data_IF_116864687335
#
_entry.id   IF_116864687335
#
_cell.length_a   1.000
_cell.length_b   1.000
_cell.length_c   1.000
_cell.angle_alpha   90.00
_cell.angle_beta   90.00
_cell.angle_gamma   90.00
#
_symmetry.space_group_name_H-M   'P 1'
#
loop_
_entity.id
_entity.type
_entity.pdbx_description
1 polymer ?
#
# COMPACT_ATOMS: atom_id res chain seq x y z
N UNK A 1 26.89 -13.41 -20.62
CA UNK A 1 27.08 -11.79 -19.89
C UNK A 1 26.98 -10.67 -21.27
N UNK A 2 25.88 -9.64 -21.14
CA UNK A 2 25.21 -9.01 -21.91
C UNK A 2 25.02 -7.41 -21.64
N UNK A 3 26.19 -6.61 -21.62
CA UNK A 3 25.48 -5.14 -21.57
C UNK A 3 25.15 -4.54 -23.01
N UNK A 4 24.05 -3.93 -22.75
CA UNK A 4 23.49 -2.78 -23.87
C UNK A 4 23.13 -1.84 -23.42
N UNK A 5 22.74 -1.31 -24.08
CA UNK A 5 21.85 0.13 -24.05
C UNK A 5 20.57 -0.09 -25.36
N UNK A 6 19.46 -0.25 -25.05
CA UNK A 6 18.02 0.13 -25.64
C UNK A 6 17.36 1.04 -25.65
N UNK A 7 17.53 1.95 -26.76
CA UNK A 7 16.58 3.03 -26.63
C UNK A 7 15.70 2.91 -27.69
N UNK A 8 14.49 3.68 -27.91
CA UNK A 8 13.19 3.55 -28.77
C UNK A 8 12.99 1.99 -29.41
N UNK A 9 13.22 0.96 -28.67
CA UNK A 9 12.37 -0.42 -29.24
C UNK A 9 10.57 -0.58 -28.75
N UNK A 10 10.65 -0.48 -30.26
CA UNK A 10 9.14 -0.51 -31.05
C UNK A 10 8.69 -2.30 -31.35
N UNK A 11 8.00 -3.03 -30.25
CA UNK A 11 7.48 -4.25 -30.12
C UNK A 11 8.84 -5.41 -30.07
N UNK A 12 8.14 -6.74 -30.66
CA UNK A 12 9.04 -7.88 -30.83
C UNK A 12 8.99 -8.67 -29.32
N UNK A 13 9.85 -9.62 -29.62
CA UNK A 13 10.32 -10.53 -28.57
C UNK A 13 11.49 -10.40 -27.93
N UNK A 14 11.92 -9.69 -26.77
CA UNK A 14 13.42 -10.06 -26.27
C UNK A 14 13.71 -10.92 -25.15
N UNK A 15 14.34 -11.82 -25.04
CA UNK A 15 14.75 -12.57 -24.54
C UNK A 15 16.22 -12.19 -23.77
N UNK A 16 16.14 -12.19 -22.63
CA UNK A 16 18.07 -12.13 -22.10
C UNK A 16 18.18 -12.90 -20.99
N UNK A 17 19.14 -13.58 -20.69
CA UNK A 17 19.32 -14.25 -19.77
C UNK A 17 20.12 -13.88 -18.78
N UNK A 18 21.08 -12.97 -18.78
CA UNK A 18 21.56 -12.12 -17.73
C UNK A 18 22.30 -10.76 -17.96
N UNK A 19 21.66 -9.68 -18.16
CA UNK A 19 21.71 -8.59 -18.81
C UNK A 19 22.05 -7.46 -17.61
N UNK A 20 23.61 -6.20 -18.36
CA UNK A 20 23.26 -5.27 -17.82
C UNK A 20 22.95 -4.10 -18.42
N UNK A 21 22.57 -3.41 -18.56
CA UNK A 21 22.02 -1.98 -19.43
C UNK A 21 20.24 -1.39 -18.94
N UNK A 22 20.39 -0.56 -20.11
CA UNK A 22 19.04 0.53 -19.84
C UNK A 22 18.26 0.18 -20.81
N UNK A 23 17.31 0.46 -20.96
CA UNK A 23 16.25 0.20 -21.71
C UNK A 23 15.20 1.72 -21.69
N UNK A 24 15.50 2.39 -22.42
CA UNK A 24 14.51 4.00 -22.50
C UNK A 24 13.25 3.76 -23.84
N UNK A 25 12.26 4.11 -23.35
CA UNK A 25 10.99 4.30 -24.26
C UNK A 25 10.69 3.69 -25.09
N UNK A 26 10.78 2.27 -24.48
CA UNK A 26 10.42 0.87 -25.06
C UNK A 26 8.71 1.04 -25.28
N UNK A 27 8.03 0.38 -26.66
CA UNK A 27 7.01 0.73 -26.76
C UNK A 27 6.42 -0.64 -27.21
N UNK A 28 5.82 -1.37 -26.51
CA UNK A 28 5.24 -2.61 -26.24
C UNK A 28 6.16 -4.15 -26.54
N UNK A 29 5.56 -5.12 -26.60
CA UNK A 29 6.59 -6.26 -27.11
C UNK A 29 6.45 -7.35 -25.49
N UNK A 30 7.09 -8.15 -25.99
CA UNK A 30 6.99 -9.32 -25.03
C UNK A 30 8.71 -8.98 -24.09
N UNK A 31 8.89 -9.15 -23.29
CA UNK A 31 9.88 -8.48 -22.72
C UNK A 31 10.35 -10.01 -21.17
N UNK A 32 11.58 -10.55 -21.70
CA UNK A 32 11.70 -11.53 -20.90
C UNK A 32 13.11 -11.34 -20.25
N UNK A 33 13.03 -11.42 -19.26
CA UNK A 33 14.63 -11.27 -18.15
C UNK A 33 14.37 -12.47 -17.35
N UNK A 34 15.84 -13.01 -17.28
CA UNK A 34 16.15 -13.89 -16.31
C UNK A 34 16.79 -13.33 -14.79
N UNK A 35 17.81 -12.63 -15.28
CA UNK A 35 18.18 -11.51 -14.48
C UNK A 35 18.82 -10.25 -14.93
N UNK A 36 18.68 -9.35 -14.28
CA UNK A 36 18.64 -7.66 -14.53
C UNK A 36 18.85 -6.86 -13.61
N UNK A 37 20.43 -5.61 -14.39
CA UNK A 37 20.87 -5.13 -13.31
C UNK A 37 20.70 -3.82 -13.99
N UNK A 38 20.04 -3.04 -13.57
CA UNK A 38 19.35 -2.20 -15.15
C UNK A 38 18.29 -1.00 -14.32
N UNK A 39 17.75 -0.19 -15.78
CA UNK A 39 17.12 1.03 -15.33
C UNK A 39 16.35 0.88 -16.55
N UNK A 40 14.73 1.16 -16.27
CA UNK A 40 13.71 1.01 -17.48
C UNK A 40 13.05 1.99 -17.49
N UNK A 41 13.23 2.88 -18.68
CA UNK A 41 12.61 4.38 -18.32
C UNK A 41 11.90 4.57 -19.66
N UNK A 42 10.69 5.38 -19.56
CA UNK A 42 9.53 5.31 -20.32
C UNK A 42 8.87 4.43 -21.34
N UNK A 43 8.77 3.07 -20.30
CA UNK A 43 8.13 2.36 -21.02
C UNK A 43 6.37 1.84 -21.13
N UNK A 44 6.22 2.00 -22.45
CA UNK A 44 4.59 2.26 -22.48
C UNK A 44 4.16 0.76 -23.22
N UNK A 45 3.03 0.28 -22.27
CA UNK A 45 2.45 -0.94 -22.57
C UNK A 45 3.65 -2.30 -22.72
N UNK A 46 3.32 -3.41 -23.40
CA UNK A 46 3.75 -5.09 -23.42
C UNK A 46 3.36 -5.76 -22.00
N UNK A 47 4.06 -6.89 -22.49
CA UNK A 47 4.40 -7.98 -20.78
C UNK A 47 6.04 -7.75 -20.71
N UNK A 48 6.37 -7.43 -19.82
CA UNK A 48 7.88 -7.74 -18.85
C UNK A 48 7.49 -8.92 -17.91
N UNK A 49 8.28 -9.58 -18.19
CA UNK A 49 8.74 -10.67 -17.27
C UNK A 49 9.73 -10.62 -16.90
N UNK A 50 10.00 -10.30 -15.56
CA UNK A 50 11.52 -10.66 -14.78
C UNK A 50 11.11 -11.11 -13.44
N UNK A 51 12.58 -12.41 -14.06
CA UNK A 51 12.62 -13.07 -12.58
C UNK A 51 13.56 -12.66 -11.18
N UNK A 52 14.78 -11.65 -11.45
CA UNK A 52 15.77 -11.25 -10.88
C UNK A 52 15.83 -10.07 -11.33
N UNK A 53 15.58 -8.67 -10.81
CA UNK A 53 15.32 -7.71 -11.21
C UNK A 53 16.32 -7.03 -10.23
N UNK A 54 17.48 -5.75 -10.19
CA UNK A 54 17.95 -4.57 -9.38
C UNK A 54 18.36 -3.67 -10.41
N UNK A 55 17.05 -2.89 -9.90
CA UNK A 55 17.23 -1.17 -10.49
C UNK A 55 15.91 -0.58 -10.42
N UNK A 56 16.00 0.30 -11.74
CA UNK A 56 14.40 1.55 -11.58
C UNK A 56 14.25 1.54 -12.47
N UNK A 57 12.58 1.78 -12.48
CA UNK A 57 11.35 1.16 -13.65
C UNK A 57 10.82 3.17 -13.23
N UNK A 58 11.46 3.61 -14.62
CA UNK A 58 10.89 5.28 -14.02
C UNK A 58 9.41 5.52 -15.40
N UNK A 59 8.53 5.98 -15.05
CA UNK A 59 7.78 6.27 -16.28
C UNK A 59 6.92 5.33 -17.18
N UNK A 60 6.81 4.25 -16.61
CA UNK A 60 6.16 3.13 -17.28
C UNK A 60 4.75 3.25 -16.85
N UNK A 61 3.70 2.77 -18.01
CA UNK A 61 2.81 3.69 -18.65
C UNK A 61 1.87 2.27 -19.22
N UNK A 62 1.06 1.49 -18.26
CA UNK A 62 0.11 0.40 -18.93
C UNK A 62 1.44 -0.93 -18.97
N UNK A 63 0.46 -1.80 -19.10
CA UNK A 63 0.97 -3.23 -19.36
C UNK A 63 0.76 -4.19 -17.95
N UNK A 64 1.81 -5.05 -18.60
CA UNK A 64 1.87 -6.09 -18.21
C UNK A 64 3.09 -6.41 -17.47
N UNK A 65 3.10 -6.10 -15.90
CA UNK A 65 4.48 -6.35 -14.85
C UNK A 65 4.13 -7.95 -14.23
N UNK A 66 5.06 -8.73 -14.71
CA UNK A 66 5.49 -9.96 -13.69
C UNK A 66 6.69 -9.45 -13.38
N UNK A 67 7.24 -9.40 -11.63
CA UNK A 67 8.00 -9.57 -11.14
C UNK A 67 8.20 -10.31 -9.85
N UNK A 68 9.11 -11.38 -10.35
CA UNK A 68 9.33 -12.69 -9.51
C UNK A 68 10.09 -12.02 -7.89
N UNK A 69 11.46 -11.86 -8.05
CA UNK A 69 12.07 -10.85 -7.33
C UNK A 69 12.57 -9.89 -7.59
N UNK A 70 12.22 -8.35 -6.80
CA UNK A 70 12.62 -7.35 -7.48
C UNK A 70 13.67 -6.15 -6.07
N UNK A 71 14.07 -5.19 -6.84
CA UNK A 71 15.58 -4.47 -5.58
C UNK A 71 15.29 -3.40 -6.12
N UNK A 72 14.62 -2.45 -5.28
CA UNK A 72 15.03 -0.93 -6.03
C UNK A 72 13.87 0.41 -6.30
N UNK A 73 13.57 0.71 -7.45
CA UNK A 73 12.89 2.00 -6.81
C UNK A 73 11.71 1.62 -8.47
N UNK A 74 10.40 1.64 -7.58
CA UNK A 74 9.06 2.32 -9.39
C UNK A 74 8.85 3.61 -9.06
N UNK A 75 8.73 4.58 -9.72
CA UNK A 75 8.56 5.63 -10.19
C UNK A 75 7.88 5.87 -11.14
N UNK A 76 6.14 6.99 -10.83
CA UNK A 76 5.92 7.59 -11.83
C UNK A 76 5.10 6.10 -12.72
N UNK A 77 4.68 5.37 -12.27
CA UNK A 77 3.99 4.20 -12.49
C UNK A 77 2.23 4.38 -12.66
N UNK A 78 1.76 4.98 -14.42
CA UNK A 78 0.72 5.01 -14.32
C UNK A 78 -0.52 3.83 -15.14
N UNK A 79 -0.99 3.32 -14.45
CA UNK A 79 -2.22 2.25 -14.73
C UNK A 79 -1.32 1.00 -15.26
N UNK A 80 -2.15 -0.11 -16.02
CA UNK A 80 -1.52 -1.61 -15.86
C UNK A 80 -1.41 -2.54 -15.10
N UNK A 81 -1.20 -3.69 -15.00
CA UNK A 81 -0.85 -4.80 -14.27
C UNK A 81 -0.07 -4.87 -13.39
N UNK A 82 0.26 -5.13 -12.22
CA UNK A 82 1.92 -5.21 -11.76
C UNK A 82 1.65 -6.62 -10.74
N UNK A 83 2.38 -7.33 -10.78
CA UNK A 83 2.61 -8.59 -9.92
C UNK A 83 3.92 -8.95 -9.39
N UNK A 84 3.83 -8.46 -8.53
CA UNK A 84 5.45 -8.94 -7.84
C UNK A 84 5.51 -10.08 -6.34
N UNK A 85 5.92 -10.59 -6.87
CA UNK A 85 5.88 -12.07 -5.60
C UNK A 85 6.98 -11.26 -4.15
N UNK A 86 8.12 -10.93 -4.56
CA UNK A 86 8.81 -10.35 -3.59
C UNK A 86 9.06 -9.21 -3.88
N UNK A 87 9.64 -8.37 -3.08
CA UNK A 87 9.63 -7.23 -3.39
C UNK A 87 10.24 -5.85 -2.33
N UNK A 88 11.46 -5.18 -2.69
CA UNK A 88 12.00 -4.79 -1.71
C UNK A 88 12.55 -3.01 -2.11
N UNK A 89 12.04 -2.26 -1.72
CA UNK A 89 12.63 -0.91 -2.01
C UNK A 89 11.28 0.07 -2.00
N UNK A 90 11.50 1.25 -3.46
CA UNK A 90 10.21 2.31 -3.06
C UNK A 90 9.71 1.94 -4.50
N UNK A 91 8.53 2.60 -3.91
CA UNK A 91 7.14 3.09 -4.83
C UNK A 91 6.64 4.12 -4.61
N UNK A 92 7.13 4.96 -5.97
CA UNK A 92 6.90 6.58 -6.01
C UNK A 92 5.73 7.01 -7.16
N UNK A 93 4.60 7.66 -6.34
CA UNK A 93 3.68 7.93 -7.85
C UNK A 93 3.20 7.12 -8.56
N UNK A 94 2.96 6.28 -7.91
CA UNK A 94 1.48 5.33 -8.60
C UNK A 94 0.04 5.58 -8.77
N UNK A 95 -0.21 5.80 -9.85
CA UNK A 95 -1.64 6.14 -10.68
C UNK A 95 -2.06 4.94 -10.73
N UNK A 96 -3.07 4.96 -10.42
CA UNK A 96 -4.43 3.50 -11.13
C UNK A 96 -3.50 2.25 -11.05
N UNK A 97 -4.50 1.19 -11.58
CA UNK A 97 -3.57 0.01 -11.98
C UNK A 97 -4.35 -0.76 -10.99
N UNK A 98 -4.22 -1.86 -11.22
CA UNK A 98 -4.09 -3.73 -10.14
C UNK A 98 -2.43 -3.81 -9.96
N UNK A 99 -2.34 -3.33 -8.80
CA UNK A 99 -1.11 -4.26 -7.70
C UNK A 99 -0.99 -5.41 -7.00
N UNK A 100 -0.71 -6.35 -7.50
CA UNK A 100 -0.64 -7.30 -6.47
C UNK A 100 0.88 -7.94 -5.86
N UNK A 101 1.04 -7.22 -5.01
CA UNK A 101 2.34 -8.10 -3.78
C UNK A 101 2.34 -8.80 -3.30
N UNK A 102 2.79 -10.49 -3.33
CA UNK A 102 2.64 -11.02 -2.19
C UNK A 102 3.39 -10.64 -1.14
N UNK A 103 4.65 -10.12 -0.77
CA UNK A 103 5.72 -9.81 -0.11
C UNK A 103 6.64 -8.59 -0.56
N UNK A 104 6.19 -7.16 0.81
CA UNK A 104 6.95 -6.02 0.58
C UNK A 104 7.65 -5.74 1.26
N UNK A 105 8.55 -4.75 1.08
CA UNK A 105 9.83 -4.26 2.00
C UNK A 105 10.08 -3.23 1.73
N UNK A 106 9.78 -2.45 1.90
CA UNK A 106 9.77 -0.46 1.63
C UNK A 106 9.13 0.21 1.56
N UNK A 107 9.02 1.16 1.11
CA UNK A 107 7.87 2.66 0.84
C UNK A 107 7.17 2.62 -0.05
N UNK A 108 6.18 3.13 -0.09
CA UNK A 108 5.15 3.43 -0.93
C UNK A 108 4.89 5.12 -0.54
N UNK A 109 4.81 5.76 -1.18
CA UNK A 109 4.49 7.08 -1.44
C UNK A 109 3.79 7.44 -2.87
N UNK A 110 2.65 8.35 -2.68
CA UNK A 110 2.11 9.21 -3.69
C UNK A 110 0.93 8.31 -4.30
N UNK A 111 0.54 7.45 -3.80
CA UNK A 111 -0.30 6.02 -4.78
C UNK A 111 -1.80 6.97 -4.38
N UNK A 112 -1.84 6.46 -5.92
CA UNK A 112 -3.51 7.26 -6.27
C UNK A 112 -4.42 6.48 -7.03
N UNK A 113 -5.50 6.11 -6.37
CA UNK A 113 -6.29 5.38 -6.88
C UNK A 113 -6.03 3.97 -7.42
N UNK A 114 -6.51 3.01 -8.13
CA UNK A 114 -6.56 1.81 -8.33
C UNK A 114 -6.35 0.39 -7.53
N UNK A 115 -6.26 -0.76 -7.43
CA UNK A 115 -6.68 -2.23 -7.26
C UNK A 115 -5.24 -2.54 -6.50
N UNK A 116 -5.00 -2.46 -4.93
CA UNK A 116 -4.20 -2.89 -4.30
C UNK A 116 -4.26 -4.19 -3.07
N UNK A 117 -3.78 -5.22 -3.97
CA UNK A 117 -3.67 -6.14 -3.13
C UNK A 117 -1.75 -6.22 -2.47
N UNK A 118 -2.43 -6.56 -1.08
CA UNK A 118 -0.74 -7.07 -0.40
C UNK A 118 -0.97 -8.24 0.40
N UNK A 119 0.02 -9.32 0.27
CA UNK A 119 -0.49 -10.47 1.33
C UNK A 119 0.77 -10.36 2.53
N UNK A 120 1.94 -9.62 2.51
CA UNK A 120 2.50 -9.50 3.71
C UNK A 120 3.61 -8.42 3.04
N UNK A 121 3.18 -6.88 4.28
CA UNK A 121 3.88 -6.16 3.89
C UNK A 121 4.66 -5.10 4.87
N UNK A 122 6.32 -4.92 4.95
CA UNK A 122 6.57 -4.47 6.31
C UNK A 122 7.19 -2.70 5.05
N UNK A 123 7.02 -1.61 6.14
CA UNK A 123 7.23 -0.23 6.01
C UNK A 123 6.57 1.00 5.83
N UNK A 124 6.21 1.60 5.09
CA UNK A 124 5.66 2.96 4.91
C UNK A 124 4.97 2.91 3.79
N UNK A 125 3.44 3.75 4.26
CA UNK A 125 2.58 3.91 2.93
C UNK A 125 2.34 5.30 3.52
N UNK A 126 3.05 6.16 2.43
CA UNK A 126 2.76 7.89 2.47
C UNK A 126 1.78 8.12 1.36
N UNK A 127 1.04 9.41 1.55
CA UNK A 127 0.25 9.83 1.07
C UNK A 127 -0.84 9.04 -0.18
N UNK A 128 -1.26 8.34 0.54
CA UNK A 128 -2.03 7.75 -0.24
C UNK A 128 -4.05 8.30 -0.56
N UNK A 129 -4.75 8.10 -1.86
CA UNK A 129 -5.62 8.44 -2.47
C UNK A 129 -6.61 7.77 -3.06
N UNK A 130 -7.58 7.41 -2.34
CA UNK A 130 -8.56 6.76 -2.79
C UNK A 130 -8.53 4.85 -3.77
N UNK A 131 -8.50 4.22 -4.40
CA UNK A 131 -8.54 2.95 -4.50
C UNK A 131 -9.05 1.70 -3.67
N UNK A 132 -9.05 0.58 -4.02
CA UNK A 132 -9.67 -0.35 -3.25
C UNK A 132 -7.82 -1.09 -2.35
N UNK A 133 -7.80 -1.15 -1.57
CA UNK A 133 -6.77 -1.59 -0.37
C UNK A 133 -7.22 -2.94 0.17
N UNK A 134 -6.76 -4.13 -0.38
CA UNK A 134 -6.48 -5.08 -0.07
C UNK A 134 -5.35 -5.76 1.27
N UNK A 135 -5.42 -5.87 2.52
CA UNK A 135 -4.21 -6.23 3.21
C UNK A 135 -4.31 -7.12 4.01
N UNK A 136 -3.56 -8.46 3.77
CA UNK A 136 -3.98 -9.50 4.56
C UNK A 136 -2.99 -9.63 6.25
N UNK A 137 -1.66 -9.04 6.02
CA UNK A 137 -0.77 -8.74 6.96
C UNK A 137 0.20 -7.80 7.00
N UNK A 138 0.43 -6.45 7.87
CA UNK A 138 0.59 -5.05 7.38
C UNK A 138 1.88 -4.66 9.13
N UNK A 139 3.05 -4.59 8.94
CA UNK A 139 3.53 -3.96 9.96
C UNK A 139 4.22 -2.76 9.46
N UNK A 140 4.11 -1.48 10.00
CA UNK A 140 4.68 -0.28 10.01
C UNK A 140 3.54 0.49 10.02
N UNK A 141 3.98 2.42 8.95
CA UNK A 141 3.20 3.10 9.50
C UNK A 141 2.53 3.46 7.82
N UNK A 142 1.18 4.49 8.18
CA UNK A 142 0.20 4.48 6.84
C UNK A 142 -0.11 5.93 7.72
N UNK A 143 0.56 6.81 6.84
CA UNK A 143 0.49 8.79 6.35
C UNK A 143 -0.33 8.61 5.51
N UNK A 144 -1.37 9.84 5.96
CA UNK A 144 -2.24 10.60 5.28
C UNK A 144 -2.80 10.11 4.14
N UNK A 145 -3.70 9.17 4.67
CA UNK A 145 -4.39 7.92 3.40
C UNK A 145 -5.85 9.11 4.02
N UNK A 146 -6.62 9.11 2.54
CA UNK A 146 -7.48 9.88 1.74
C UNK A 146 -8.56 8.98 1.17
N UNK A 147 -9.78 8.93 1.57
CA UNK A 147 -11.37 8.17 0.91
C UNK A 147 -10.32 6.49 0.34
N UNK A 148 -11.47 5.68 -0.50
CA UNK A 148 -10.93 4.37 -0.42
C UNK A 148 -11.92 3.56 0.06
N UNK A 149 -11.59 2.04 -0.48
CA UNK A 149 -12.27 1.33 0.64
C UNK A 149 -10.85 0.70 1.34
N UNK A 150 -10.46 0.34 2.40
CA UNK A 150 -9.45 -0.13 3.08
C UNK A 150 -9.67 -1.41 4.19
N UNK A 151 -9.30 -2.95 3.69
CA UNK A 151 -9.47 -4.20 4.40
C UNK A 151 -8.12 -4.40 4.33
N UNK A 152 -8.32 -4.89 5.97
CA UNK A 152 -6.93 -5.12 6.73
C UNK A 152 -7.36 -6.14 7.90
N UNK A 153 -7.03 -7.73 7.29
CA UNK A 153 -6.96 -8.12 8.72
C UNK A 153 -6.13 -8.73 9.35
N UNK A 154 -5.12 -7.99 9.28
CA UNK A 154 -3.81 -8.16 10.57
C UNK A 154 -3.16 -6.88 10.46
N UNK A 155 -3.14 -5.96 11.55
CA UNK A 155 -2.23 -4.86 11.42
C UNK A 155 -1.38 -4.66 12.29
N UNK A 156 -0.09 -4.25 12.30
CA UNK A 156 1.15 -4.05 13.62
C UNK A 156 1.52 -2.50 13.04
N UNK A 157 1.13 -1.73 14.07
CA UNK A 157 1.88 0.02 13.85
C UNK A 157 1.47 1.17 14.48
N UNK A 158 1.38 2.14 13.32
CA UNK A 158 0.71 3.74 13.15
C UNK A 158 0.01 3.48 12.48
N UNK A 159 -0.87 4.36 12.36
CA UNK A 159 -1.97 5.15 11.07
C UNK A 159 -2.41 6.32 11.76
N UNK A 160 -1.67 7.60 11.05
CA UNK A 160 -1.42 8.75 11.21
C UNK A 160 -2.53 10.04 9.89
N UNK A 161 -3.60 10.20 10.04
CA UNK A 161 -3.93 11.27 9.33
C UNK A 161 -5.14 10.74 7.84
N UNK A 162 -5.79 9.61 8.75
CA UNK A 162 -6.76 8.84 7.79
C UNK A 162 -8.00 9.66 7.69
N UNK A 163 -8.08 10.18 6.60
CA UNK A 163 -9.71 11.13 6.10
C UNK A 163 -10.65 9.99 5.68
N UNK A 164 -11.81 10.10 5.88
CA UNK A 164 -12.88 9.55 5.11
C UNK A 164 -12.52 7.93 4.34
N UNK A 165 -13.20 7.43 3.60
CA UNK A 165 -13.60 6.02 3.03
C UNK A 165 -13.98 5.26 4.21
N UNK A 166 -14.38 3.94 3.73
CA UNK A 166 -14.74 2.60 4.24
C UNK A 166 -12.86 2.01 4.83
N UNK A 167 -13.21 1.68 6.01
CA UNK A 167 -12.39 0.91 7.02
C UNK A 167 -12.61 -0.22 7.66
N UNK A 168 -12.48 -1.59 6.98
CA UNK A 168 -12.46 -2.35 7.81
C UNK A 168 -10.93 -3.32 8.43
N UNK A 169 -10.97 -3.54 9.15
CA UNK A 169 -10.16 -3.77 10.32
C UNK A 169 -10.53 -5.38 11.26
N UNK A 170 -9.88 -6.18 10.89
CA UNK A 170 -10.08 -7.22 11.62
C UNK A 170 -9.22 -7.68 12.85
N UNK A 171 -8.02 -7.22 13.10
CA UNK A 171 -6.84 -7.40 14.00
C UNK A 171 -6.45 -6.10 13.73
N UNK A 172 -5.86 -5.46 14.68
CA UNK A 172 -4.88 -3.84 14.53
C UNK A 172 -4.42 -3.64 15.80
N UNK A 173 -2.64 -3.43 15.65
CA UNK A 173 -1.94 -3.40 17.14
C UNK A 173 -1.62 -1.90 16.68
N UNK A 174 -1.47 -0.98 17.96
CA UNK A 174 -0.53 0.27 17.52
C UNK A 174 -1.71 1.44 17.86
N UNK A 175 -1.31 2.46 17.58
CA UNK A 175 -2.18 3.74 17.41
C UNK A 175 -2.67 4.12 16.19
N UNK A 176 -3.89 4.75 16.77
CA UNK A 176 -4.76 5.45 15.21
C UNK A 176 -4.60 6.71 15.81
N UNK A 177 -4.19 7.99 14.49
CA UNK A 177 -4.07 9.47 15.32
C UNK A 177 -4.45 10.38 14.07
N UNK A 178 -5.22 11.10 14.42
CA UNK A 178 -5.92 11.99 13.59
C UNK A 178 -7.04 11.68 12.55
N UNK A 179 -7.81 11.30 12.89
CA UNK A 179 -8.49 10.66 11.93
C UNK A 179 -10.11 11.00 11.91
N UNK A 180 -10.55 11.43 10.57
CA UNK A 180 -10.87 12.21 10.46
C UNK A 180 -12.17 11.70 8.91
N UNK A 181 -13.62 11.46 9.29
CA UNK A 181 -15.18 10.85 8.66
C UNK A 181 -14.36 9.20 8.11
N UNK A 182 -15.27 8.97 7.51
CA UNK A 182 -15.39 7.42 7.09
C UNK A 182 -16.49 6.64 7.75
N UNK A 183 -16.28 5.65 6.94
CA UNK A 183 -17.05 4.08 7.98
C UNK A 183 -15.99 3.21 8.78
N UNK A 184 -15.97 3.09 9.80
CA UNK A 184 -14.82 2.50 10.50
C UNK A 184 -15.28 1.07 11.54
N UNK A 185 -14.82 0.13 10.58
CA UNK A 185 -15.47 -1.10 11.12
C UNK A 185 -13.96 -1.75 12.11
N UNK A 186 -13.86 -1.95 13.10
CA UNK A 186 -12.80 -2.97 13.95
C UNK A 186 -13.05 -3.70 15.11
N UNK A 187 -12.99 -5.10 14.28
CA UNK A 187 -13.79 -6.22 15.25
C UNK A 187 -12.51 -6.42 16.78
N UNK A 188 -11.21 -6.31 16.32
CA UNK A 188 -10.27 -5.97 17.87
C UNK A 188 -9.13 -5.22 17.53
N UNK A 189 -9.23 -4.60 18.65
CA UNK A 189 -8.01 -3.37 18.47
C UNK A 189 -6.90 -3.05 19.96
N UNK A 190 -5.81 -3.21 19.65
CA UNK A 190 -5.13 -3.34 21.17
C UNK A 190 -4.06 -1.76 20.80
N UNK A 191 -4.14 -1.32 21.80
CA UNK A 191 -3.85 0.43 21.62
C UNK A 191 -4.59 1.74 21.80
N UNK A 192 -3.85 3.09 21.04
CA UNK A 192 -4.47 3.95 20.86
C UNK A 192 -5.24 4.45 20.09
N UNK A 193 -6.42 5.56 20.41
CA UNK A 193 -7.27 6.13 19.15
C UNK A 193 -6.72 7.31 19.51
N UNK A 194 -6.25 8.10 19.05
CA UNK A 194 -6.56 9.86 19.74
C UNK A 194 -6.73 10.77 18.30
N UNK A 195 -7.83 11.77 18.65
CA UNK A 195 -8.16 13.16 17.72
C UNK A 195 -8.94 12.33 16.60
N UNK A 196 -9.84 11.43 16.88
CA UNK A 196 -10.59 10.54 16.10
C UNK A 196 -11.93 11.67 15.66
N UNK A 197 -12.24 12.49 14.54
CA UNK A 197 -13.13 13.13 14.07
C UNK A 197 -14.55 13.06 13.50
N UNK A 198 -15.80 12.68 13.55
CA UNK A 198 -16.71 12.10 12.75
C UNK A 198 -16.59 10.96 12.06
N UNK A 199 -17.83 10.58 11.69
CA UNK A 199 -17.60 8.79 11.12
C UNK A 199 -18.83 7.77 11.39
N UNK A 200 -19.12 6.88 11.41
CA UNK A 200 -19.21 5.88 11.90
C UNK A 200 -18.46 4.89 12.23
N UNK A 201 -18.82 4.83 14.02
CA UNK A 201 -17.60 4.28 14.14
C UNK A 201 -18.13 2.60 14.57
N UNK A 202 -17.71 1.46 14.31
CA UNK A 202 -18.23 0.34 14.80
C UNK A 202 -17.23 -0.58 15.65
N UNK A 203 -16.92 -1.17 17.08
CA UNK A 203 -16.10 -1.57 17.41
C UNK A 203 -16.39 -2.42 18.60
N UNK A 204 -15.74 -4.22 17.95
CA UNK A 204 -16.48 -4.91 18.65
C UNK A 204 -15.42 -5.04 19.93
N UNK A 205 -14.36 -5.38 19.81
CA UNK A 205 -13.24 -5.83 21.15
C UNK A 205 -12.29 -4.37 20.98
N UNK A 206 -11.83 -3.70 21.95
CA UNK A 206 -11.30 -2.62 22.15
C UNK A 206 -10.47 -3.07 23.89
N UNK A 207 -8.95 -3.07 23.45
CA UNK A 207 -8.13 -3.01 24.52
C UNK A 207 -6.85 -1.63 24.53
N UNK A 208 -7.21 -0.09 25.26
CA UNK A 208 -6.59 0.59 25.43
C UNK A 208 -7.21 1.91 25.82
N UNK A 209 -6.91 2.56 24.88
CA UNK A 209 -7.00 4.38 25.41
C UNK A 209 -7.63 4.78 24.42
N UNK A 210 -8.71 5.66 24.61
CA UNK A 210 -9.18 6.85 23.20
C UNK A 210 -9.64 8.01 24.01
N UNK A 211 -8.59 8.66 23.23
CA UNK A 211 -8.37 10.06 23.20
C UNK A 211 -9.21 11.21 22.56
N UNK A 212 -9.74 12.03 22.97
CA UNK A 212 -10.44 12.95 22.51
C UNK A 212 -11.47 12.41 20.78
N UNK A 213 -12.39 11.89 21.22
CA UNK A 213 -13.64 11.67 20.10
C UNK A 213 -14.34 12.65 20.17
N UNK A 214 -14.49 13.11 18.67
CA UNK A 214 -15.46 13.94 18.52
C UNK A 214 -16.20 13.71 17.57
N UNK A 215 -17.51 14.10 17.49
CA UNK A 215 -18.68 13.76 16.50
C UNK A 215 -18.76 12.87 15.89
N UNK A 216 -19.62 12.18 15.49
CA UNK A 216 -19.64 10.40 14.29
C UNK A 216 -20.84 9.85 15.20
N UNK A 217 -21.42 9.08 14.81
CA UNK A 217 -21.81 7.83 15.25
C UNK A 217 -20.81 6.66 16.09
N UNK A 218 -20.92 6.27 17.14
CA UNK A 218 -20.10 5.05 17.99
C UNK A 218 -20.52 3.98 18.71
N UNK A 219 -20.53 3.17 18.01
CA UNK A 219 -21.03 1.76 18.45
C UNK A 219 -19.63 1.06 19.04
N UNK A 220 -19.60 0.31 20.49
CA UNK A 220 -18.54 -0.26 21.08
C UNK A 220 -19.47 -1.09 21.59
N UNK A 221 -18.72 -2.49 21.55
CA UNK A 221 -19.41 -3.66 21.96
C UNK A 221 -18.73 -3.89 23.74
N UNK A 222 -17.19 -3.72 24.00
CA UNK A 222 -16.74 -4.67 24.89
C UNK A 222 -15.14 -3.28 24.32
N UNK A 223 -15.13 -2.87 25.96
CA UNK A 223 -13.79 -2.13 26.47
C UNK A 223 -12.92 -2.43 27.79
N UNK A 224 -11.76 -2.67 27.30
CA UNK A 224 -10.79 -2.86 28.24
C UNK A 224 -9.87 -1.50 28.42
N UNK A 225 -10.25 -0.87 29.41
CA UNK A 225 -9.13 0.59 29.23
C UNK A 225 -10.29 1.19 29.51
N UNK A 226 -9.63 3.26 28.90
CA UNK A 226 -10.06 4.56 29.53
C UNK A 226 -10.05 4.81 28.42
N UNK A 227 -11.55 5.45 28.04
CA UNK A 227 -12.14 6.89 27.73
C UNK A 227 -12.33 7.88 28.12
N UNK A 228 -11.36 9.23 27.13
CA UNK A 228 -11.43 10.63 27.56
C UNK A 228 -12.66 10.97 26.56
N UNK A 229 -13.96 10.92 27.12
CA UNK A 229 -14.83 12.22 26.55
C UNK A 229 -15.08 12.94 27.39
N UNK A 230 -14.47 14.57 26.94
CA UNK A 230 -14.71 16.11 27.72
C UNK A 230 -14.57 15.92 28.81
N UNK A 231 -13.25 15.70 29.19
CA UNK A 231 -13.03 16.05 30.91
C UNK A 231 -12.89 15.19 31.46
N UNK A 232 -13.99 13.97 31.42
CA UNK A 232 -14.13 13.23 32.53
C UNK A 232 -13.52 11.52 32.25
N UNK A 233 -12.26 10.90 33.18
CA UNK A 233 -12.21 9.89 32.79
C UNK A 233 -13.90 9.11 33.09
N UNK A 234 -13.99 7.89 32.28
CA UNK A 234 -15.12 6.97 32.18
C UNK A 234 -14.74 5.72 32.12
N UNK A 235 -14.15 4.89 33.34
CA UNK A 235 -14.27 3.38 33.35
C UNK A 235 -15.16 2.75 32.33
N UNK A 236 -15.06 2.23 31.33
CA UNK A 236 -16.26 1.75 30.65
C UNK A 236 -16.35 0.53 30.50
N UNK A 237 -16.85 0.00 31.58
CA UNK A 237 -17.29 -1.40 31.53
C UNK A 237 -18.84 -1.42 30.90
N UNK A 238 -18.83 -1.30 30.22
CA UNK A 238 -20.47 -2.25 29.23
C UNK A 238 -20.29 -3.82 28.67
N UNK A 239 -20.62 -4.72 28.95
CA UNK A 239 -21.31 -5.90 28.94
C UNK A 239 -21.93 -5.99 28.01
#
# INVERSE_FOLDING_TARGET
MSYGWLCDACGGLWERKMGYGWVCDARGGLWERNFSYGWDCGARGGLWKRNISYGWDCGARGGLWEHNISYGWVCGARGGLWERKMSYGWLCDARGGLWERKMSYGRVCGARGGLWERNISYGRLCDVRGGLWERKMSYGWLCDARGGLWERKMSYGRVCGARGGLWERNISYGRLCDVRGGLWERKMGYGWVCDARGGLWERNISYGWDCDARGGLWKRNISYGWVLWRTRWLMGTQY
#
